data_IF_418156529186
#
_entry.id   IF_418156529186
#
_cell.length_a   1.000
_cell.length_b   1.000
_cell.length_c   1.000
_cell.angle_alpha   90.00
_cell.angle_beta   90.00
_cell.angle_gamma   90.00
#
_symmetry.space_group_name_H-M   'P 1'
#
loop_
_entity.id
_entity.type
_entity.pdbx_description
1 polymer ?
#
# COMPACT_ATOMS: atom_id res chain seq x y z
N UNK A 1 -2.69 -39.29 7.95
CA UNK A 1 -2.11 -39.22 7.54
C UNK A 1 -3.27 -38.75 6.37
N UNK A 2 -3.80 -37.11 6.57
CA UNK A 2 -4.80 -37.31 5.81
C UNK A 2 -4.62 -35.80 5.08
N UNK A 3 -4.71 -35.78 3.42
CA UNK A 3 -4.13 -34.78 2.64
C UNK A 3 -5.24 -33.69 2.35
N UNK A 4 -5.35 -32.48 2.94
CA UNK A 4 -6.35 -31.76 2.49
C UNK A 4 -5.80 -30.73 1.30
N UNK A 5 -6.63 -31.60 0.11
CA UNK A 5 -6.37 -30.46 -0.96
C UNK A 5 -7.44 -29.32 -0.73
N UNK A 6 -6.41 -27.95 -0.69
CA UNK A 6 -7.05 -26.68 -0.71
C UNK A 6 -7.59 -26.59 -1.87
N UNK A 7 -8.57 -26.26 -2.73
CA UNK A 7 -9.04 -25.62 -3.46
C UNK A 7 -8.23 -24.34 -3.52
N UNK A 8 -7.41 -23.77 -4.76
CA UNK A 8 -6.84 -22.62 -4.78
C UNK A 8 -8.03 -21.73 -5.78
N UNK A 9 -8.41 -21.40 -4.26
CA UNK A 9 -9.41 -20.07 -4.65
C UNK A 9 -8.38 -19.12 -4.14
N UNK A 10 -8.22 -17.71 -5.34
CA UNK A 10 -7.53 -16.91 -4.95
C UNK A 10 -8.48 -15.94 -3.86
N UNK A 11 -7.98 -16.20 -2.82
CA UNK A 11 -8.82 -15.08 -1.52
C UNK A 11 -8.79 -13.61 -1.92
N UNK A 12 -10.07 -13.19 -1.89
CA UNK A 12 -10.98 -12.50 -2.25
C UNK A 12 -10.79 -11.51 -1.44
N UNK A 13 -9.48 -10.63 -1.18
CA UNK A 13 -9.25 -9.65 -0.35
C UNK A 13 -10.14 -8.84 0.31
N UNK A 14 -10.71 -8.88 1.67
CA UNK A 14 -11.83 -8.07 1.78
C UNK A 14 -11.82 -6.79 1.00
N UNK A 15 -12.72 -6.56 0.37
CA UNK A 15 -13.30 -5.34 -0.75
C UNK A 15 -12.59 -4.01 -0.02
N UNK A 16 -13.63 -3.89 1.12
CA UNK A 16 -13.25 -2.67 2.00
C UNK A 16 -12.23 -2.99 3.50
N UNK A 17 -11.13 -2.46 3.44
CA UNK A 17 -10.48 -2.20 4.78
C UNK A 17 -8.72 -1.85 4.14
N UNK A 18 -7.70 -1.75 5.20
CA UNK A 18 -7.03 -1.56 5.22
C UNK A 18 -6.04 -2.17 4.08
N UNK A 19 -5.08 -2.19 3.26
CA UNK A 19 -4.49 -3.23 2.60
C UNK A 19 -3.43 -3.82 3.68
N UNK A 20 -3.63 -5.12 3.46
CA UNK A 20 -2.33 -5.76 4.00
C UNK A 20 -0.93 -5.36 3.80
N UNK A 21 -0.19 -4.79 5.00
CA UNK A 21 1.18 -4.73 5.27
C UNK A 21 2.05 -5.26 4.60
N UNK A 22 2.72 -4.96 3.14
CA UNK A 22 3.65 -5.92 2.33
C UNK A 22 4.79 -5.89 3.10
N UNK A 23 5.37 -7.47 3.49
CA UNK A 23 6.69 -7.85 3.87
C UNK A 23 7.88 -7.56 3.86
N UNK A 24 8.10 -6.72 2.54
CA UNK A 24 9.52 -5.95 2.08
C UNK A 24 9.16 -5.46 0.69
N UNK A 25 9.68 -4.26 0.68
CA UNK A 25 9.50 -3.13 -0.30
C UNK A 25 10.82 -2.81 -0.84
N UNK A 26 11.69 -2.36 -1.84
CA UNK A 26 12.82 -2.17 -2.96
C UNK A 26 12.66 -0.94 -3.31
N UNK A 27 13.52 -0.02 -3.24
CA UNK A 27 13.68 1.09 -3.93
C UNK A 27 12.26 2.13 -4.12
N UNK A 28 11.17 1.73 -3.27
CA UNK A 28 10.96 2.98 -2.68
C UNK A 28 10.49 3.95 -1.58
N UNK A 29 11.67 4.05 -1.25
CA UNK A 29 12.08 4.76 -0.05
C UNK A 29 11.99 5.98 -0.72
N UNK A 30 12.41 7.04 -1.75
CA UNK A 30 12.48 7.66 -1.77
C UNK A 30 10.90 8.48 -2.10
N UNK A 31 10.23 7.85 -3.42
CA UNK A 31 8.64 7.87 -3.84
C UNK A 31 7.84 7.83 -2.09
N UNK A 32 8.58 7.25 -1.55
CA UNK A 32 7.65 6.87 -0.05
C UNK A 32 7.60 8.31 0.70
N UNK A 33 8.84 9.09 0.55
CA UNK A 33 9.05 9.93 1.23
C UNK A 33 8.85 11.43 0.54
N UNK A 34 8.45 11.32 -0.24
CA UNK A 34 8.24 12.32 -1.23
C UNK A 34 6.62 12.57 -0.91
N UNK A 35 5.79 11.31 -1.09
CA UNK A 35 4.19 11.19 -1.35
C UNK A 35 4.06 11.68 0.12
N UNK A 36 4.72 11.02 1.30
CA UNK A 36 4.56 11.61 2.87
C UNK A 36 4.30 13.13 2.88
N UNK A 37 5.33 13.57 2.42
CA UNK A 37 5.22 15.22 2.36
C UNK A 37 4.33 15.83 1.97
N UNK A 38 3.89 15.41 0.58
CA UNK A 38 2.58 16.01 -0.07
C UNK A 38 1.67 15.74 0.77
N UNK A 39 1.25 14.50 1.50
CA UNK A 39 0.22 13.68 2.26
C UNK A 39 0.26 15.08 3.52
N UNK A 40 1.39 15.02 4.24
CA UNK A 40 0.95 15.88 5.44
C UNK A 40 1.05 17.60 5.26
N UNK A 41 1.13 17.83 4.18
CA UNK A 41 0.71 19.21 3.74
C UNK A 41 -0.79 19.45 3.96
N UNK A 42 -0.96 20.52 4.66
CA UNK A 42 -2.22 21.14 4.76
C UNK A 42 -3.03 21.37 4.02
N UNK A 43 -2.09 21.93 3.09
CA UNK A 43 -2.46 22.65 1.72
C UNK A 43 -2.96 22.09 0.73
N UNK A 44 -2.54 20.23 0.55
CA UNK A 44 -3.04 19.58 -0.05
C UNK A 44 -4.14 19.06 0.47
N UNK A 45 -5.34 18.44 -0.07
CA UNK A 45 -6.11 18.08 -0.11
C UNK A 45 -6.23 16.28 -0.88
N UNK A 46 -5.73 16.53 -2.03
CA UNK A 46 -5.57 15.55 -3.06
C UNK A 46 -3.67 14.88 -3.48
N UNK A 47 -3.75 13.82 -3.65
CA UNK A 47 -2.39 13.85 -4.00
C UNK A 47 -2.56 12.62 -5.11
N UNK A 48 -2.20 12.66 -6.10
CA UNK A 48 -2.45 11.79 -7.37
C UNK A 48 -1.15 10.68 -7.56
N UNK A 49 -1.28 9.39 -7.66
CA UNK A 49 -0.49 8.60 -7.97
C UNK A 49 -0.40 8.04 -9.10
N UNK A 50 0.23 8.51 -9.93
CA UNK A 50 0.58 8.21 -11.73
C UNK A 50 1.41 7.24 -12.44
N UNK A 51 1.27 6.72 -13.29
CA UNK A 51 2.50 5.79 -13.72
C UNK A 51 1.56 4.22 -14.66
N UNK A 52 2.70 3.41 -15.03
CA UNK A 52 2.39 2.45 -15.93
C UNK A 52 2.09 1.17 -15.15
N UNK A 53 1.05 0.40 -15.79
CA UNK A 53 0.52 -0.85 -15.10
C UNK A 53 2.42 -1.45 -14.95
N UNK A 54 1.73 -1.95 -13.67
CA UNK A 54 3.11 -2.48 -12.64
C UNK A 54 3.84 -1.91 -11.90
N UNK A 55 3.74 -0.45 -11.82
CA UNK A 55 5.17 0.35 -11.56
C UNK A 55 4.65 0.63 -9.97
N UNK A 56 3.97 -0.46 -9.41
CA UNK A 56 4.45 -0.27 -7.88
C UNK A 56 3.13 0.74 -7.06
N UNK A 57 2.28 1.77 -7.96
CA UNK A 57 1.65 2.78 -7.58
C UNK A 57 0.90 1.88 -6.19
N UNK A 58 -0.21 0.66 -6.26
CA UNK A 58 -0.71 0.41 -5.24
C UNK A 58 -0.02 -0.23 -4.10
N UNK A 59 1.50 -1.26 -4.64
CA UNK A 59 2.12 -0.69 -3.29
C UNK A 59 2.57 0.07 -2.72
N UNK A 60 2.87 1.15 -2.72
CA UNK A 60 3.44 2.47 -2.93
C UNK A 60 2.55 3.14 -1.31
N UNK A 61 0.92 3.07 -2.04
CA UNK A 61 0.16 3.85 -1.10
C UNK A 61 -0.25 2.63 0.00
N UNK A 62 -0.17 1.45 0.07
CA UNK A 62 -0.21 0.70 0.82
C UNK A 62 0.42 1.02 1.63
N UNK A 63 1.59 0.85 1.49
CA UNK A 63 3.22 1.18 2.47
C UNK A 63 3.16 2.67 3.14
N UNK A 64 2.13 3.51 2.68
CA UNK A 64 2.11 5.02 3.25
C UNK A 64 0.30 4.52 3.95
N UNK A 65 -0.28 4.10 3.72
CA UNK A 65 -1.36 3.70 5.40
C UNK A 65 -0.49 2.99 6.44
N UNK A 66 0.74 2.37 6.47
CA UNK A 66 0.95 1.98 7.44
C UNK A 66 2.40 2.68 8.14
N UNK A 67 2.67 3.97 7.42
CA UNK A 67 3.42 4.58 7.74
C UNK A 67 2.90 5.47 9.46
N UNK A 68 3.56 5.49 10.55
CA UNK A 68 3.45 5.55 11.77
C UNK A 68 2.99 7.31 11.91
N UNK A 69 3.59 8.02 10.71
CA UNK A 69 3.82 9.61 11.01
C UNK A 69 2.57 9.98 10.04
N UNK A 70 1.86 9.17 8.77
CA UNK A 70 0.54 9.51 8.92
C UNK A 70 -0.98 8.51 9.50
N UNK A 71 -0.43 7.75 9.81
CA UNK A 71 -1.50 6.89 10.76
C UNK A 71 -1.69 8.09 12.17
N UNK A 72 -0.70 8.60 12.81
CA UNK A 72 -0.82 9.68 13.77
C UNK A 72 -1.47 11.07 13.29
N UNK A 73 -1.88 11.26 12.22
CA UNK A 73 -2.12 12.34 11.78
C UNK A 73 -3.81 12.53 12.34
#
# INVERSE_FOLDING_TARGET
>A
MEETAQVVGFPIKRPFGVPEKPKFTVGLDVPLSKLKMEVLNEAVSIVVLTGLGGSGKTTLATNLCWDEQVMDT
#
